data_IF_052049816984
#
_entry.id   IF_052049816984
#
_cell.length_a   1.000
_cell.length_b   1.000
_cell.length_c   1.000
_cell.angle_alpha   90.00
_cell.angle_beta   90.00
_cell.angle_gamma   90.00
#
_symmetry.space_group_name_H-M   'P 1'
#
loop_
_entity.id
_entity.type
_entity.pdbx_description
1 polymer ?
#
# COMPACT_ATOMS: atom_id res chain seq x y z
N UNK A 1 50.37 -51.31 15.73
CA UNK A 1 50.22 -50.50 14.68
C UNK A 1 48.46 -50.12 14.63
N UNK A 2 48.40 -48.95 14.88
CA UNK A 2 46.50 -48.36 15.32
C UNK A 2 46.29 -47.18 14.70
N UNK A 3 45.96 -47.24 13.80
CA UNK A 3 45.65 -46.01 12.73
C UNK A 3 44.29 -45.24 13.22
N UNK A 4 44.22 -44.04 13.58
CA UNK A 4 42.95 -43.72 14.16
C UNK A 4 42.57 -42.73 13.25
N UNK A 5 41.06 -43.32 12.27
CA UNK A 5 40.55 -42.20 11.44
C UNK A 5 40.14 -41.04 12.14
N UNK A 6 40.61 -39.86 12.06
CA UNK A 6 39.58 -38.86 12.01
C UNK A 6 38.55 -38.70 11.58
N UNK A 7 37.35 -38.47 11.68
CA UNK A 7 36.20 -37.82 10.81
C UNK A 7 36.13 -36.61 11.25
N UNK A 8 36.59 -35.91 10.45
CA UNK A 8 35.61 -34.02 10.56
C UNK A 8 34.29 -33.86 10.01
N UNK A 9 33.44 -33.65 11.24
CA UNK A 9 32.36 -33.67 10.89
C UNK A 9 32.51 -31.53 9.94
N UNK A 10 31.61 -31.90 8.71
CA UNK A 10 31.58 -30.78 8.52
C UNK A 10 30.00 -30.05 9.05
N UNK A 11 30.37 -29.20 9.19
CA UNK A 11 28.74 -28.58 10.32
C UNK A 11 28.20 -27.68 8.40
N UNK A 12 27.36 -27.81 8.22
CA UNK A 12 26.50 -27.38 7.26
C UNK A 12 26.33 -25.91 8.18
N UNK A 13 26.52 -25.02 7.51
CA UNK A 13 25.99 -23.26 7.63
C UNK A 13 25.20 -23.45 7.70
N UNK A 14 23.94 -22.89 8.27
CA UNK A 14 22.33 -22.63 8.17
C UNK A 14 22.08 -21.93 6.90
N UNK A 15 21.43 -21.78 6.42
CA UNK A 15 20.79 -20.71 5.56
C UNK A 15 20.67 -18.98 5.87
N UNK A 16 21.42 -18.30 5.66
CA UNK A 16 21.05 -16.99 5.47
C UNK A 16 19.99 -16.42 5.57
N UNK A 17 19.64 -16.00 7.26
CA UNK A 17 18.83 -15.10 7.18
C UNK A 17 18.27 -13.93 6.46
N UNK A 18 17.43 -14.09 5.29
CA UNK A 18 17.09 -13.16 4.21
C UNK A 18 17.11 -11.92 4.52
N UNK A 19 17.84 -10.92 3.96
CA UNK A 19 17.88 -9.99 4.43
C UNK A 19 16.91 -8.97 4.25
N UNK A 20 16.02 -8.57 5.31
CA UNK A 20 14.84 -7.43 5.31
C UNK A 20 14.69 -6.43 4.38
N UNK A 21 14.51 -6.23 2.95
CA UNK A 21 14.26 -5.04 2.89
C UNK A 21 13.61 -4.16 3.11
N UNK A 22 14.83 -3.34 3.46
CA UNK A 22 14.22 -1.29 3.83
C UNK A 22 13.84 -0.98 2.72
N UNK A 23 12.49 -0.24 3.15
CA UNK A 23 12.29 0.67 1.95
C UNK A 23 13.33 2.05 2.10
N UNK A 24 13.13 2.45 1.18
CA UNK A 24 14.40 3.63 0.20
C UNK A 24 13.42 4.70 -0.27
N UNK A 25 14.24 6.01 -0.01
CA UNK A 25 13.33 7.04 -0.88
C UNK A 25 14.45 7.31 -2.66
N UNK A 26 15.08 6.30 -2.55
CA UNK A 26 15.95 6.94 -3.72
C UNK A 26 14.74 7.55 -5.41
N UNK A 27 14.29 5.85 -5.52
CA UNK A 27 13.41 6.44 -6.55
C UNK A 27 12.38 7.18 -6.69
N UNK A 28 11.98 7.70 -5.31
CA UNK A 28 10.87 8.78 -5.10
C UNK A 28 11.49 10.38 -5.40
N UNK A 29 13.12 10.31 -4.97
CA UNK A 29 13.76 11.32 -5.14
C UNK A 29 13.98 11.72 -6.57
N UNK A 30 14.16 10.54 -7.17
CA UNK A 30 15.02 10.76 -9.04
C UNK A 30 13.00 11.43 -9.75
N UNK A 31 12.33 10.49 -9.06
CA UNK A 31 11.46 11.00 -9.80
C UNK A 31 10.57 12.45 -9.45
N UNK A 32 10.63 12.99 -8.17
CA UNK A 32 10.73 14.00 -7.47
C UNK A 32 11.68 15.52 -8.00
N UNK A 33 12.75 14.47 -8.76
CA UNK A 33 13.62 15.66 -9.55
C UNK A 33 12.94 15.57 -11.19
N UNK A 34 12.01 14.66 -11.44
CA UNK A 34 11.54 14.75 -12.91
C UNK A 34 10.27 15.68 -13.12
N UNK A 35 9.70 14.93 -12.37
CA UNK A 35 7.96 14.98 -12.11
C UNK A 35 7.62 16.63 -11.26
N UNK A 36 8.52 16.15 -10.84
CA UNK A 36 7.91 17.17 -9.32
C UNK A 36 7.04 16.97 -7.93
N UNK A 37 5.73 16.57 -8.00
CA UNK A 37 5.37 16.18 -6.76
C UNK A 37 4.80 14.71 -6.80
N UNK A 38 5.47 14.12 -6.15
CA UNK A 38 5.10 12.37 -6.11
C UNK A 38 4.60 11.96 -5.02
N UNK A 39 3.61 11.05 -5.02
CA UNK A 39 2.84 10.12 -4.18
C UNK A 39 3.40 8.60 -4.42
N UNK A 40 2.76 7.84 -3.21
CA UNK A 40 2.53 6.20 -3.14
C UNK A 40 1.29 6.00 -2.64
N UNK A 41 0.55 4.75 -3.69
CA UNK A 41 -0.34 4.32 -3.20
C UNK A 41 -0.66 2.95 -3.11
N UNK A 42 -1.29 2.41 -2.22
CA UNK A 42 -1.10 0.76 -1.61
C UNK A 42 -2.33 0.54 -1.37
N UNK A 43 -3.25 -0.85 -1.86
CA UNK A 43 -4.30 -1.46 -1.25
C UNK A 43 -4.74 -2.29 -0.60
N UNK A 44 -5.45 -2.32 0.23
CA UNK A 44 -5.97 -3.14 1.55
C UNK A 44 -7.44 -4.02 1.58
N UNK A 45 -7.28 -4.91 1.20
CA UNK A 45 -8.79 -5.90 1.33
C UNK A 45 -9.44 -6.16 -0.29
N UNK A 46 -8.02 -6.41 -1.24
CA UNK A 46 -8.34 -6.62 -2.61
C UNK A 46 -8.51 -8.47 -2.53
N UNK A 47 -8.35 -9.03 -1.16
CA UNK A 47 -7.74 -10.56 -1.30
C UNK A 47 -9.12 -10.83 -0.22
N UNK A 48 -9.54 -9.85 0.49
CA UNK A 48 -10.62 -10.27 1.76
C UNK A 48 -11.93 -10.98 1.13
N UNK A 49 -12.18 -11.95 1.88
CA UNK A 49 -14.01 -12.22 1.75
C UNK A 49 -15.21 -11.11 2.00
N UNK A 50 -14.68 -10.25 2.97
CA UNK A 50 -15.97 -9.63 3.53
C UNK A 50 -14.96 -8.45 3.75
N UNK A 51 -16.09 -6.98 3.56
CA UNK A 51 -15.43 -5.71 3.93
C UNK A 51 -15.25 -4.59 2.74
N UNK A 52 -15.32 -3.63 3.06
CA UNK A 52 -14.59 -2.81 2.23
C UNK A 52 -12.92 -3.11 1.69
N UNK A 53 -12.76 -2.77 0.30
CA UNK A 53 -11.74 -2.00 -0.49
C UNK A 53 -10.74 -0.66 0.47
N UNK A 54 -9.82 -0.57 0.99
CA UNK A 54 -9.41 0.39 0.78
C UNK A 54 -7.76 0.50 0.25
N UNK A 55 -7.95 1.91 -0.20
CA UNK A 55 -6.51 2.28 -1.14
C UNK A 55 -5.83 3.38 0.09
N UNK A 56 -4.56 3.64 0.47
CA UNK A 56 -3.87 4.53 1.03
C UNK A 56 -3.00 5.37 -0.11
N UNK A 57 -3.16 6.95 -0.23
CA UNK A 57 -2.04 7.45 -0.70
C UNK A 57 -1.32 8.16 0.31
N UNK A 58 -0.11 8.40 -0.13
CA UNK A 58 0.85 9.38 0.72
C UNK A 58 1.57 9.93 -0.18
N UNK A 59 1.83 11.26 0.40
CA UNK A 59 2.82 12.37 -0.59
C UNK A 59 4.37 11.88 -0.11
N UNK A 60 5.26 12.04 -0.81
CA UNK A 60 6.70 12.29 -1.13
C UNK A 60 7.04 13.35 0.06
N UNK A 61 7.73 13.46 1.31
CA UNK A 61 7.98 14.53 2.04
C UNK A 61 9.43 15.20 0.89
N UNK A 62 9.64 16.56 1.38
CA UNK A 62 10.64 17.14 0.70
C UNK A 62 12.12 15.84 0.66
N UNK A 63 12.88 16.56 -0.64
CA UNK A 63 14.25 15.73 -0.89
C UNK A 63 15.13 16.06 0.17
N UNK A 64 15.53 14.97 0.81
CA UNK A 64 16.47 14.80 1.68
C UNK A 64 16.26 14.59 3.08
N UNK A 65 14.72 14.36 2.86
CA UNK A 65 13.76 14.05 4.68
C UNK A 65 14.25 12.49 5.07
N UNK A 66 15.03 12.06 5.74
CA UNK A 66 15.30 10.73 5.86
C UNK A 66 13.70 10.06 6.18
N UNK A 67 13.83 8.00 5.58
CA UNK A 67 12.86 7.32 5.50
C UNK A 67 12.45 7.34 7.60
N UNK A 68 10.64 7.20 7.38
CA UNK A 68 10.34 6.88 8.73
C UNK A 68 11.22 5.79 9.53
N UNK A 69 11.88 6.21 10.52
CA UNK A 69 12.12 4.01 11.77
C UNK A 69 11.44 3.81 11.39
N UNK A 70 11.91 2.55 11.53
CA UNK A 70 11.14 1.09 11.52
C UNK A 70 9.83 1.19 10.44
N UNK A 71 9.97 1.87 9.46
CA UNK A 71 8.94 2.13 8.05
C UNK A 71 9.48 0.93 7.39
N UNK A 72 8.42 -0.09 7.46
CA UNK A 72 8.13 -1.43 6.40
C UNK A 72 7.47 -1.40 5.64
N UNK A 73 7.07 -2.71 4.58
CA UNK A 73 6.04 -3.68 4.14
C UNK A 73 5.43 -4.07 5.36
N UNK A 74 3.61 -3.44 5.08
CA UNK A 74 3.00 -3.37 6.62
C UNK A 74 2.54 -4.98 6.54
N UNK A 75 2.93 -5.64 5.86
CA UNK A 75 2.37 -7.47 6.08
C UNK A 75 3.82 -8.07 7.13
N UNK A 76 4.92 -7.67 6.73
CA UNK A 76 5.89 -7.97 7.55
C UNK A 76 6.40 -7.54 8.80
N UNK A 77 5.15 -6.35 9.00
CA UNK A 77 5.18 -6.01 10.60
C UNK A 77 4.03 -6.59 11.31
N UNK A 78 4.85 -6.80 12.75
CA UNK A 78 3.32 -7.27 13.93
C UNK A 78 2.64 -6.14 13.94
N UNK A 79 1.32 -6.84 14.16
CA UNK A 79 0.56 -5.78 14.62
C UNK A 79 0.65 -4.69 15.48
N UNK A 80 1.51 -4.66 16.49
CA UNK A 80 1.89 -3.50 17.62
C UNK A 80 2.94 -2.67 17.23
N UNK A 81 3.96 -3.18 15.71
CA UNK A 81 4.80 -2.44 15.30
C UNK A 81 3.84 -1.56 14.57
N UNK A 82 2.95 -1.89 13.37
CA UNK A 82 2.21 -1.24 12.50
C UNK A 82 1.63 -0.08 13.69
N UNK A 83 0.73 -0.66 14.65
CA UNK A 83 -0.29 0.30 15.21
C UNK A 83 0.53 1.26 15.40
N UNK A 84 2.08 1.06 16.32
CA UNK A 84 3.07 2.14 16.95
C UNK A 84 3.20 3.18 15.11
N UNK A 85 3.24 2.49 14.01
CA UNK A 85 3.70 3.71 13.06
C UNK A 85 2.88 4.41 12.47
N UNK A 86 1.26 4.39 13.15
CA UNK A 86 -0.28 4.64 12.01
C UNK A 86 0.54 6.69 12.29
N UNK A 87 0.53 6.85 13.79
CA UNK A 87 0.61 8.49 13.98
C UNK A 87 1.68 9.09 13.45
N UNK A 88 3.22 8.13 13.31
CA UNK A 88 4.09 8.66 12.74
C UNK A 88 4.21 8.83 11.22
N UNK A 89 3.29 8.32 10.53
CA UNK A 89 3.69 8.23 9.29
C UNK A 89 2.48 9.10 8.90
N UNK A 90 1.69 9.83 9.31
CA UNK A 90 1.13 10.97 9.19
C UNK A 90 1.56 12.02 9.56
N UNK A 91 2.76 12.02 10.19
CA UNK A 91 3.54 13.17 10.88
C UNK A 91 5.03 13.63 9.72
N UNK A 92 4.96 12.22 8.55
CA UNK A 92 6.02 12.13 8.06
C UNK A 92 5.99 12.06 6.84
N UNK A 93 4.72 12.05 6.00
CA UNK A 93 4.50 12.39 4.82
C UNK A 93 3.52 13.98 5.00
N UNK A 94 3.41 14.69 3.87
CA UNK A 94 2.85 15.94 4.40
C UNK A 94 1.56 15.48 4.13
N UNK A 95 0.76 14.75 3.42
CA UNK A 95 -0.20 14.47 3.09
C UNK A 95 -0.65 13.03 3.39
N UNK A 96 -1.55 12.29 3.98
CA UNK A 96 -1.82 10.78 3.89
C UNK A 96 -3.58 11.50 3.51
N UNK A 97 -3.80 10.33 2.52
CA UNK A 97 -5.43 10.31 2.99
C UNK A 97 -5.85 8.81 2.10
N UNK A 98 -6.87 8.29 2.85
CA UNK A 98 -7.49 7.07 2.45
C UNK A 98 -8.64 7.06 1.92
N UNK A 99 -8.76 6.20 0.79
CA UNK A 99 -10.14 6.24 0.30
C UNK A 99 -10.70 4.86 0.34
N UNK A 100 -12.10 4.45 0.45
CA UNK A 100 -12.71 2.89 0.26
C UNK A 100 -13.73 3.02 -0.94
N UNK A 101 -13.39 2.04 -1.12
CA UNK A 101 -14.65 1.30 -1.66
C UNK A 101 -15.80 0.43 -0.84
N UNK A 102 -16.87 0.49 -0.86
CA UNK A 102 -17.57 -0.92 0.00
C UNK A 102 -17.78 -2.04 -0.66
N UNK A 103 -18.50 -2.89 0.35
CA UNK A 103 -18.52 -4.32 -0.29
C UNK A 103 -19.66 -4.13 -1.55
N UNK A 104 -21.01 -3.43 -1.04
CA UNK A 104 -21.51 -3.54 -2.33
C UNK A 104 -21.26 -2.47 -3.53
N UNK A 105 -20.09 -1.62 -3.37
CA UNK A 105 -20.02 -0.99 -4.50
C UNK A 105 -19.08 -2.18 -5.26
N UNK A 106 -18.13 -2.96 -4.53
CA UNK A 106 -17.58 -4.04 -5.03
C UNK A 106 -18.50 -5.09 -5.55
N UNK A 107 -19.54 -5.63 -5.21
CA UNK A 107 -20.37 -6.61 -5.72
C UNK A 107 -20.98 -6.22 -6.90
N UNK A 108 -21.41 -4.74 -7.15
CA UNK A 108 -22.21 -3.96 -8.04
C UNK A 108 -20.88 -4.11 -9.20
N UNK A 109 -19.73 -3.38 -9.23
CA UNK A 109 -18.92 -2.61 -10.28
C UNK A 109 -17.56 -3.62 -10.53
N UNK A 110 -17.54 -4.76 -9.86
CA UNK A 110 -16.07 -5.50 -9.59
C UNK A 110 -15.06 -4.81 -8.80
N UNK A 111 -13.84 -5.89 -8.40
CA UNK A 111 -12.59 -5.11 -7.70
C UNK A 111 -11.85 -4.05 -8.21
N UNK A 112 -11.68 -4.42 -9.56
CA UNK A 112 -10.84 -3.14 -10.20
C UNK A 112 -11.13 -1.67 -10.42
N UNK A 113 -12.56 -1.76 -10.51
CA UNK A 113 -13.71 -0.40 -10.54
C UNK A 113 -14.01 -0.25 -9.02
N UNK A 114 -13.88 -0.88 -8.24
CA UNK A 114 -13.75 -0.65 -7.30
C UNK A 114 -12.80 0.12 -6.23
N UNK A 115 -11.54 -0.92 -6.49
CA UNK A 115 -10.07 0.26 -6.18
C UNK A 115 -9.98 1.19 -6.90
N UNK A 116 -9.89 1.49 -8.38
CA UNK A 116 -10.06 2.79 -9.24
C UNK A 116 -10.96 3.92 -8.09
N UNK A 117 -12.35 3.63 -8.09
CA UNK A 117 -13.06 4.21 -7.06
C UNK A 117 -12.66 4.90 -5.86
N UNK A 118 -11.85 3.82 -4.96
CA UNK A 118 -11.09 4.29 -3.75
C UNK A 118 -10.03 4.80 -3.82
N UNK A 119 -8.74 5.09 -4.97
CA UNK A 119 -8.14 5.99 -5.19
C UNK A 119 -8.15 7.07 -5.68
N UNK A 120 -9.40 7.05 -6.31
CA UNK A 120 -9.89 8.61 -6.74
C UNK A 120 -10.06 9.27 -5.64
N UNK A 121 -11.06 8.49 -4.90
CA UNK A 121 -11.57 9.37 -3.43
C UNK A 121 -10.54 9.61 -2.36
N UNK A 122 -8.98 8.94 -2.34
CA UNK A 122 -8.05 9.37 -1.93
C UNK A 122 -7.48 10.53 -2.31
N UNK A 123 -7.51 10.23 -3.97
CA UNK A 123 -7.31 11.85 -4.86
C UNK A 123 -7.91 12.86 -4.61
N UNK A 124 -9.11 12.61 -4.92
CA UNK A 124 -9.96 13.77 -4.49
C UNK A 124 -9.77 14.55 -2.95
N UNK A 125 -9.73 13.72 -1.63
CA UNK A 125 -9.32 14.17 -0.63
C UNK A 125 -8.53 14.89 -0.59
N UNK A 126 -7.24 14.21 -1.11
CA UNK A 126 -5.82 15.24 -1.07
C UNK A 126 -6.22 16.57 -1.74
N UNK A 127 -6.51 16.31 -2.98
CA UNK A 127 -6.80 17.65 -3.90
C UNK A 127 -7.56 18.95 -3.01
N UNK A 128 -8.74 18.06 -2.04
CA UNK A 128 -9.54 19.04 -1.08
C UNK A 128 -8.55 20.00 -0.40
N UNK A 129 -7.70 19.26 0.40
CA UNK A 129 -6.55 19.65 1.36
C UNK A 129 -5.57 20.61 0.82
N UNK A 130 -5.65 20.60 -0.86
CA UNK A 130 -4.60 21.09 -1.56
C UNK A 130 -3.57 20.82 -2.20
N UNK A 131 -3.46 19.45 -2.25
CA UNK A 131 -2.38 18.26 -2.52
C UNK A 131 -2.66 18.16 -3.78
N UNK A 132 -2.02 17.95 -4.82
CA UNK A 132 -1.86 17.37 -5.97
C UNK A 132 -0.97 16.88 -6.60
N UNK A 133 -1.04 15.38 -6.42
CA UNK A 133 0.44 14.69 -7.18
C UNK A 133 1.00 14.68 -8.76
N UNK A 134 1.67 14.91 -9.58
CA UNK A 134 2.17 14.39 -10.57
C UNK A 134 2.12 13.36 -10.94
N UNK A 135 2.77 12.64 -10.41
CA UNK A 135 3.08 11.00 -10.45
C UNK A 135 2.85 10.68 -9.39
N UNK A 136 2.06 9.24 -9.51
CA UNK A 136 1.89 8.57 -7.98
C UNK A 136 2.62 6.93 -8.62
N UNK A 137 3.20 6.62 -7.45
CA UNK A 137 4.06 5.45 -7.55
C UNK A 137 2.81 4.30 -6.69
N UNK A 138 2.53 3.48 -7.78
CA UNK A 138 1.60 2.20 -7.03
C UNK A 138 1.93 1.24 -7.01
N UNK A 139 1.59 0.25 -5.97
CA UNK A 139 2.24 -1.47 -5.98
C UNK A 139 1.67 -1.45 -6.37
N UNK A 140 2.36 -3.25 -7.19
CA UNK A 140 2.06 -4.18 -8.17
C UNK A 140 2.55 -4.06 -9.70
N UNK A 141 1.58 -4.94 -10.74
CA UNK A 141 2.05 -4.90 -11.80
C UNK A 141 1.20 -4.24 -12.47
N UNK A 142 -0.22 -4.09 -12.38
CA UNK A 142 -1.37 -3.44 -12.80
C UNK A 142 -1.80 -1.95 -12.49
N UNK A 143 -2.09 -1.50 -13.23
CA UNK A 143 -2.67 0.02 -13.27
C UNK A 143 -3.99 -0.37 -13.00
N UNK A 144 -4.66 -0.25 -11.96
CA UNK A 144 -5.73 0.12 -12.23
C UNK A 144 -6.27 1.65 -11.61
N UNK A 145 -5.52 2.38 -11.50
CA UNK A 145 -6.22 3.72 -10.94
C UNK A 145 -5.83 4.71 -12.26
N UNK A 146 -5.65 4.45 -13.48
CA UNK A 146 -5.29 5.13 -14.65
C UNK A 146 -6.81 4.59 -15.70
N UNK A 147 -7.14 6.12 -16.22
CA UNK A 147 -8.88 5.60 -17.26
C UNK A 147 -7.80 4.71 -18.06
N UNK A 148 -8.70 3.15 -18.54
CA UNK A 148 -8.14 2.81 -19.36
C UNK A 148 -9.76 2.64 -20.03
N UNK A 149 -9.35 3.24 -21.45
CA UNK A 149 -10.99 2.28 -22.42
C UNK A 149 -11.04 0.99 -22.44
N UNK A 150 -11.81 0.87 -21.25
CA UNK A 150 -12.51 -0.69 -21.22
C UNK A 150 -12.76 -1.21 -22.23
N UNK A 151 -12.73 -2.26 -22.91
CA UNK A 151 -13.34 -2.62 -23.96
C UNK A 151 -14.93 -3.32 -23.38
N UNK A 152 -15.42 -2.61 -22.54
CA UNK A 152 -16.62 -2.76 -21.56
C UNK A 152 -17.41 -2.01 -21.08
N UNK A 153 -17.37 -0.86 -22.26
CA UNK A 153 -18.20 0.42 -22.10
C UNK A 153 -19.40 0.51 -21.79
N UNK A 154 -20.51 -0.61 -21.75
CA UNK A 154 -21.50 -1.26 -21.74
C UNK A 154 -21.91 -1.45 -20.00
N UNK A 155 -20.63 -1.63 -19.03
CA UNK A 155 -21.01 -2.32 -17.91
C UNK A 155 -21.39 -0.84 -16.89
N UNK A 156 -22.21 -1.17 -15.48
CA UNK A 156 -22.05 -0.65 -15.00
C UNK A 156 -20.75 -0.31 -14.17
N UNK A 157 -20.69 0.90 -14.55
CA UNK A 157 -19.49 1.66 -13.57
C UNK A 157 -20.18 3.00 -12.72
N UNK A 158 -19.04 2.93 -11.50
CA UNK A 158 -19.06 3.92 -10.74
C UNK A 158 -19.10 5.25 -11.17
N UNK A 159 -19.56 6.25 -10.34
CA UNK A 159 -19.67 7.27 -10.59
C UNK A 159 -18.29 7.93 -10.07
N UNK A 160 -17.27 8.15 -10.69
CA UNK A 160 -15.94 8.47 -10.08
C UNK A 160 -15.60 10.24 -9.48
N UNK A 161 -15.03 10.03 -8.52
CA UNK A 161 -14.84 11.52 -7.93
C UNK A 161 -14.31 12.58 -9.31
N UNK A 162 -15.12 13.66 -9.32
CA UNK A 162 -13.88 14.53 -10.47
C UNK A 162 -12.57 15.00 -9.75
N UNK A 163 -11.80 14.24 -10.04
CA UNK A 163 -10.38 14.84 -9.99
C UNK A 163 -9.28 14.29 -10.87
N UNK A 164 -8.33 15.23 -11.02
CA UNK A 164 -6.80 14.80 -12.13
C UNK A 164 -6.60 13.60 -11.41
N UNK A 165 -6.70 12.98 -12.94
CA UNK A 165 -5.17 11.47 -12.56
C UNK A 165 -4.41 11.95 -12.62
N UNK A 166 -3.02 11.71 -12.03
CA UNK A 166 -2.19 11.58 -12.01
C UNK A 166 -1.52 10.70 -12.69
N UNK A 167 0.34 10.68 -13.45
CA UNK A 167 0.78 10.18 -13.96
C UNK A 167 0.92 8.96 -12.96
N UNK A 168 0.39 7.69 -13.56
CA UNK A 168 0.66 6.36 -12.68
C UNK A 168 2.22 5.33 -13.83
N UNK A 169 3.23 5.11 -12.48
CA UNK A 169 3.96 4.20 -12.78
C UNK A 169 4.07 2.96 -11.38
N UNK A 170 3.86 1.42 -12.37
CA UNK A 170 3.51 1.05 -11.52
C UNK A 170 4.45 -0.38 -10.90
N UNK A 171 5.19 -0.53 -9.56
CA UNK A 171 6.62 -1.24 -9.22
C UNK A 171 5.72 -2.42 -8.09
N UNK A 172 6.61 -3.80 -8.86
CA UNK A 172 6.12 -4.85 -8.18
C UNK A 172 6.74 -4.85 -6.65
N UNK A 173 5.78 -5.11 -5.65
CA UNK A 173 6.61 -4.22 -3.82
C UNK A 173 7.48 -3.53 -3.64
N UNK A 174 6.38 -2.28 -4.46
CA UNK A 174 6.75 -1.00 -3.97
C UNK A 174 6.53 -0.80 -2.20
N UNK A 175 5.45 -1.28 -1.97
CA UNK A 175 5.52 -1.69 -0.40
C UNK A 175 6.42 -1.92 0.09
N UNK A 176 7.43 -2.91 -0.24
CA UNK A 176 8.24 -3.42 0.34
C UNK A 176 9.71 -2.22 0.25
N UNK A 177 10.00 -1.47 -1.07
CA UNK A 177 11.14 -0.61 -1.57
C UNK A 177 11.13 0.94 -1.44
N UNK A 178 9.56 1.18 -1.68
CA UNK A 178 9.71 2.86 -1.80
C UNK A 178 9.08 3.14 -0.25
N UNK A 179 9.59 4.29 0.29
CA UNK A 179 9.33 4.95 1.73
C UNK A 179 7.75 5.28 1.87
N UNK A 180 7.38 5.96 1.09
CA UNK A 180 5.75 6.93 0.33
C UNK A 180 4.95 5.39 0.04
N UNK A 181 5.27 4.57 -0.17
CA UNK A 181 4.58 3.52 -0.80
C UNK A 181 3.66 2.55 0.50
N UNK A 182 5.12 2.30 0.92
CA UNK A 182 5.32 1.91 2.60
C UNK A 182 4.11 2.82 3.50
N UNK A 183 4.29 3.93 3.74
CA UNK A 183 4.05 4.74 4.48
C UNK A 183 1.96 4.66 4.14
N UNK A 184 1.75 4.60 2.96
CA UNK A 184 0.10 4.68 2.06
C UNK A 184 0.21 3.03 3.13
N UNK A 185 0.71 2.12 2.89
CA UNK A 185 0.07 0.24 2.65
C UNK A 185 -0.05 0.47 4.47
N UNK A 186 0.46 0.85 5.65
CA UNK A 186 0.69 1.07 7.07
C UNK A 186 -0.57 1.53 7.33
N UNK A 187 -0.79 2.86 6.75
CA UNK A 187 -1.72 3.67 6.90
C UNK A 187 -3.20 2.86 6.32
N UNK A 188 -3.26 2.98 5.57
CA UNK A 188 -4.68 1.55 4.46
C UNK A 188 -4.64 0.88 5.28
N UNK A 189 -3.92 -0.30 5.99
CA UNK A 189 -4.07 -1.62 6.57
C UNK A 189 -4.69 -1.34 8.33
N UNK A 190 -4.14 0.02 8.76
CA UNK A 190 -4.26 0.19 10.01
C UNK A 190 -6.04 0.31 10.19
N UNK A 191 -5.70 1.33 9.12
CA UNK A 191 -7.20 2.27 9.06
C UNK A 191 -8.27 0.95 8.79
N UNK A 192 -8.20 0.18 7.97
CA UNK A 192 -8.98 -0.89 7.50
C UNK A 192 -8.88 -1.85 8.82
N UNK A 193 -7.99 -2.57 9.20
CA UNK A 193 -8.22 -3.14 10.27
C UNK A 193 -8.89 -2.68 11.51
N UNK A 194 -9.11 -1.37 11.99
CA UNK A 194 -9.96 -1.11 12.90
C UNK A 194 -11.31 -1.01 12.18
N UNK A 195 -11.41 -0.69 11.66
CA UNK A 195 -13.45 -0.76 10.53
C UNK A 195 -13.21 -2.01 10.75
N UNK A 196 -12.79 -3.03 10.50
CA UNK A 196 -13.14 -4.58 10.57
C UNK A 196 -13.36 -4.83 12.04
N UNK A 197 -12.86 -4.45 12.78
CA UNK A 197 -13.38 -4.90 14.04
C UNK A 197 -14.94 -3.99 14.66
N UNK A 198 -15.03 -2.80 13.76
CA UNK A 198 -16.43 -1.89 14.41
C UNK A 198 -17.46 -2.30 13.80
N UNK A 199 -16.97 -3.61 12.65
CA UNK A 199 -18.01 -3.92 11.88
C UNK A 199 -19.06 -5.02 12.96
N UNK A 200 -20.51 -4.93 13.08
CA UNK A 200 -21.35 -6.10 13.44
C UNK A 200 -20.94 -7.68 12.83
N UNK A 201 -20.11 -8.50 13.71
CA UNK A 201 -20.06 -10.09 13.46
C UNK A 201 -21.36 -10.58 13.39
N UNK A 202 -21.75 -11.16 12.27
CA UNK A 202 -22.93 -11.97 12.25
C UNK A 202 -22.40 -13.66 12.70
N UNK A 203 -21.04 -13.80 13.51
CA UNK A 203 -20.33 -14.99 13.58
C UNK A 203 -19.50 -15.53 12.97
N UNK A 204 -18.72 -14.60 11.83
CA UNK A 204 -17.86 -15.22 10.63
C UNK A 204 -16.89 -14.93 10.89
N UNK A 205 -16.26 -14.44 12.05
CA UNK A 205 -15.45 -13.80 12.47
C UNK A 205 -14.64 -12.71 11.48
N UNK A 206 -15.32 -11.72 11.09
CA UNK A 206 -14.95 -10.58 10.46
C UNK A 206 -13.31 -9.72 10.82
N UNK A 207 -13.72 -9.59 12.24
CA UNK A 207 -12.44 -8.42 12.80
C UNK A 207 -10.81 -9.32 11.98
N UNK A 208 -10.77 -11.19 11.97
CA UNK A 208 -10.00 -11.68 11.40
C UNK A 208 -10.18 -11.79 10.10
N UNK A 209 -10.65 -11.06 9.01
CA UNK A 209 -10.72 -11.35 7.40
C UNK A 209 -10.23 -9.90 7.02
N UNK A 210 -8.44 -9.52 7.59
CA UNK A 210 -7.71 -8.52 7.59
C UNK A 210 -7.25 -7.91 6.04
N UNK A 211 -7.46 -8.86 5.28
CA UNK A 211 -7.02 -9.35 4.07
C UNK A 211 -5.06 -9.04 3.98
#
# INVERSE_FOLDING_TARGET
MNASKQTSSSRAEAPSRSSKITPTREWEEELQGSFGVVAGMDEVGRGSLAGPVCVGLAFAPPTGIPVLPGLADSKMLTLRAREALFEPVFQWSPCIQIGQASNDEIDRFGIIAALRLAGRRALKAASDRGFQADIVILDGSHDWLSDSPDLFDDLDVPLYPTVSTPKVVTRVKADASCATVSAASVAAKVFRDRLMEEYEDPGYGWASNKG
#
